data_IF_820431263951
#
_entry.id   IF_820431263951
#
_cell.length_a   1.000
_cell.length_b   1.000
_cell.length_c   1.000
_cell.angle_alpha   90.00
_cell.angle_beta   90.00
_cell.angle_gamma   90.00
#
_symmetry.space_group_name_H-M   'P 1'
#
loop_
_entity.id
_entity.type
_entity.pdbx_description
1 polymer ?
#
# COMPACT_ATOMS: atom_id res chain seq x y z
N UNK A 1 79.67 -6.50 -81.64
CA UNK A 1 78.65 -5.63 -80.84
C UNK A 1 77.91 -6.68 -79.54
N UNK A 2 77.56 -8.23 -79.84
CA UNK A 2 76.90 -9.07 -79.21
C UNK A 2 78.33 -9.89 -78.05
N UNK A 3 79.12 -9.24 -77.95
CA UNK A 3 80.53 -9.45 -76.78
C UNK A 3 81.04 -8.16 -76.49
N UNK A 4 80.62 -7.26 -75.91
CA UNK A 4 81.06 -6.02 -75.12
C UNK A 4 80.24 -5.85 -73.65
N UNK A 5 80.79 -5.78 -73.37
CA UNK A 5 80.68 -6.01 -70.96
C UNK A 5 80.05 -4.89 -71.01
N UNK A 6 79.95 -4.12 -71.37
CA UNK A 6 78.59 -2.26 -71.45
C UNK A 6 77.34 -2.79 -71.73
N UNK A 7 76.73 -3.68 -72.62
CA UNK A 7 76.08 -4.39 -73.29
C UNK A 7 74.85 -4.65 -72.31
N UNK A 8 75.85 -5.75 -71.62
CA UNK A 8 75.31 -7.26 -70.88
C UNK A 8 74.95 -6.34 -69.34
N UNK A 9 76.03 -5.33 -69.57
CA UNK A 9 75.55 -4.80 -67.69
C UNK A 9 74.34 -3.78 -67.94
N UNK A 10 74.45 -3.05 -69.21
CA UNK A 10 72.87 -1.90 -69.55
C UNK A 10 71.99 -3.25 -69.09
N UNK A 11 71.83 -4.09 -69.96
CA UNK A 11 70.45 -5.25 -69.47
C UNK A 11 70.82 -5.73 -67.95
N UNK A 12 71.30 -5.99 -67.71
CA UNK A 12 71.33 -6.66 -66.19
C UNK A 12 70.66 -5.40 -65.35
N UNK A 13 71.08 -4.41 -65.43
CA UNK A 13 70.93 -2.92 -64.75
C UNK A 13 69.10 -2.33 -65.15
N UNK A 14 68.97 -2.94 -66.20
CA UNK A 14 67.26 -2.92 -66.34
C UNK A 14 66.36 -4.01 -65.73
N UNK A 15 67.21 -4.68 -65.97
CA UNK A 15 66.20 -6.00 -65.18
C UNK A 15 66.06 -5.81 -63.69
N UNK A 16 67.05 -5.24 -63.38
CA UNK A 16 66.88 -5.21 -61.89
C UNK A 16 66.38 -4.06 -61.89
N UNK A 17 66.09 -2.82 -62.21
CA UNK A 17 65.18 -2.06 -61.98
C UNK A 17 63.87 -2.25 -62.34
N UNK A 18 63.63 -3.12 -63.29
CA UNK A 18 62.09 -3.67 -63.52
C UNK A 18 61.68 -4.66 -62.05
N UNK A 19 62.66 -5.53 -61.93
CA UNK A 19 62.44 -6.59 -60.70
C UNK A 19 62.37 -5.46 -59.53
N UNK A 20 63.05 -4.61 -59.24
CA UNK A 20 62.74 -3.84 -58.31
C UNK A 20 61.67 -2.69 -58.38
N UNK A 21 61.14 -2.12 -59.14
CA UNK A 21 60.16 -0.99 -59.47
C UNK A 21 59.27 -2.24 -59.19
N UNK A 22 58.74 -3.49 -59.68
CA UNK A 22 57.38 -4.07 -59.38
C UNK A 22 57.36 -4.40 -57.85
N UNK A 23 58.29 -4.71 -56.97
CA UNK A 23 58.60 -5.08 -56.00
C UNK A 23 58.66 -4.00 -55.17
N UNK A 24 58.72 -2.67 -55.15
CA UNK A 24 58.22 -1.60 -54.68
C UNK A 24 56.86 -1.24 -54.69
N UNK A 25 56.17 -1.07 -56.21
CA UNK A 25 54.79 -1.03 -56.49
C UNK A 25 53.96 -1.83 -56.20
N UNK A 26 54.39 -3.31 -55.74
CA UNK A 26 53.30 -4.16 -55.27
C UNK A 26 53.31 -3.69 -53.39
N UNK A 27 54.40 -3.77 -52.95
CA UNK A 27 54.49 -2.92 -51.20
C UNK A 27 53.59 -2.04 -51.13
N UNK A 28 53.79 -0.88 -52.04
CA UNK A 28 53.31 0.28 -51.59
C UNK A 28 51.79 0.50 -51.78
N UNK A 29 51.73 -0.77 -53.03
CA UNK A 29 49.84 -0.47 -53.15
C UNK A 29 49.14 -0.92 -52.29
N UNK A 30 49.99 -2.59 -51.86
CA UNK A 30 49.18 -2.96 -50.34
C UNK A 30 49.62 -2.29 -49.64
N UNK A 31 50.64 -1.77 -48.87
CA UNK A 31 50.27 -1.02 -47.83
C UNK A 31 48.92 0.51 -47.72
N UNK A 32 49.14 0.96 -49.01
CA UNK A 32 47.89 1.76 -49.45
C UNK A 32 46.52 1.30 -49.14
N UNK A 33 46.22 0.38 -49.76
CA UNK A 33 44.63 -0.24 -49.77
C UNK A 33 44.76 -0.77 -48.44
N UNK A 34 45.61 -1.75 -47.39
CA UNK A 34 45.87 -1.62 -46.01
C UNK A 34 45.14 -0.34 -45.38
N UNK A 35 46.26 0.47 -45.51
CA UNK A 35 45.11 1.83 -44.75
C UNK A 35 44.09 2.06 -44.83
N UNK A 36 43.61 2.46 -46.29
CA UNK A 36 42.54 2.61 -46.88
C UNK A 36 41.16 1.54 -46.22
N UNK A 37 41.75 0.10 -45.92
CA UNK A 37 40.67 -0.54 -45.56
C UNK A 37 40.85 -0.31 -44.08
N UNK A 38 41.51 -0.13 -43.22
CA UNK A 38 41.94 0.17 -41.82
C UNK A 38 40.81 2.12 -41.76
N UNK A 39 40.77 2.63 -42.42
CA UNK A 39 40.07 3.83 -42.34
C UNK A 39 39.13 3.80 -42.94
N UNK A 40 38.39 2.77 -43.55
CA UNK A 40 36.69 2.47 -43.75
C UNK A 40 36.00 1.69 -42.56
N UNK A 41 36.92 0.84 -42.07
CA UNK A 41 36.60 0.23 -40.98
C UNK A 41 36.43 0.77 -39.97
N UNK A 42 37.34 2.11 -39.78
CA UNK A 42 36.85 3.06 -38.55
C UNK A 42 35.64 3.90 -38.48
N UNK A 43 35.59 3.88 -39.89
CA UNK A 43 34.36 4.94 -40.40
C UNK A 43 33.05 4.29 -40.02
N UNK A 44 33.10 2.80 -40.08
CA UNK A 44 31.76 2.19 -40.44
C UNK A 44 31.83 1.84 -38.63
N UNK A 45 32.61 1.58 -38.09
CA UNK A 45 32.74 1.02 -36.48
C UNK A 45 31.94 3.05 -36.13
N UNK A 46 32.31 4.28 -36.18
CA UNK A 46 31.88 5.38 -35.62
C UNK A 46 31.07 5.30 -36.29
N UNK A 47 30.52 5.07 -37.36
CA UNK A 47 28.82 5.18 -37.82
C UNK A 47 28.32 4.12 -37.16
N UNK A 48 28.40 2.95 -36.74
CA UNK A 48 27.79 2.28 -35.96
C UNK A 48 27.62 2.89 -34.19
N UNK A 49 28.67 3.32 -33.79
CA UNK A 49 28.61 3.99 -32.87
C UNK A 49 27.88 4.55 -32.80
N UNK A 50 27.75 5.76 -33.43
CA UNK A 50 26.34 6.41 -33.50
C UNK A 50 25.63 6.88 -33.45
N UNK A 51 25.04 5.67 -34.58
CA UNK A 51 23.39 4.94 -34.28
C UNK A 51 23.45 4.26 -33.39
N UNK A 52 23.62 3.47 -32.25
CA UNK A 52 23.77 2.80 -31.46
C UNK A 52 23.80 3.93 -30.66
N UNK A 53 24.12 4.96 -30.04
CA UNK A 53 24.09 5.90 -28.94
C UNK A 53 22.72 6.97 -29.45
N UNK A 54 22.71 7.07 -30.98
CA UNK A 54 21.13 7.63 -31.11
C UNK A 54 20.34 6.99 -30.87
N UNK A 55 20.16 5.50 -30.64
CA UNK A 55 18.96 4.36 -30.13
C UNK A 55 18.87 4.40 -29.28
N UNK A 56 19.55 4.32 -28.28
CA UNK A 56 20.37 4.54 -26.92
C UNK A 56 19.29 5.86 -26.41
N UNK A 57 19.85 7.00 -26.79
CA UNK A 57 19.14 8.48 -26.34
C UNK A 57 17.53 8.22 -26.96
N UNK A 58 17.40 7.93 -27.48
CA UNK A 58 15.95 7.64 -28.18
C UNK A 58 15.05 6.76 -27.18
N UNK A 59 15.38 5.42 -27.01
CA UNK A 59 15.46 4.32 -25.80
C UNK A 59 15.22 5.70 -24.52
N UNK A 60 16.24 5.77 -23.97
CA UNK A 60 16.23 6.67 -22.68
C UNK A 60 15.03 7.69 -22.65
N UNK A 61 14.96 8.45 -23.15
CA UNK A 61 14.00 9.68 -23.85
C UNK A 61 12.57 8.63 -23.52
N UNK A 62 12.10 7.62 -24.18
CA UNK A 62 10.76 6.86 -24.44
C UNK A 62 10.53 6.45 -22.97
N UNK A 63 11.81 5.86 -22.15
CA UNK A 63 11.55 5.39 -20.99
C UNK A 63 11.12 6.28 -19.97
N UNK A 64 11.80 7.42 -20.05
CA UNK A 64 11.84 8.52 -19.44
C UNK A 64 10.36 9.24 -19.27
N UNK A 65 9.66 9.34 -20.41
CA UNK A 65 8.37 9.86 -20.83
C UNK A 65 7.39 8.69 -20.18
N UNK A 66 7.15 7.54 -20.44
CA UNK A 66 6.36 6.34 -20.02
C UNK A 66 7.31 6.35 -18.35
N UNK A 67 8.01 6.57 -17.77
CA UNK A 67 8.12 6.47 -16.69
C UNK A 67 7.28 7.71 -15.56
N UNK A 68 7.20 8.80 -16.53
CA UNK A 68 6.33 10.13 -15.65
C UNK A 68 4.82 9.81 -16.08
N UNK A 69 4.91 8.97 -17.04
CA UNK A 69 3.09 8.83 -17.22
C UNK A 69 2.89 7.80 -16.21
N UNK A 70 3.62 6.95 -15.95
CA UNK A 70 3.18 6.11 -15.04
C UNK A 70 3.46 6.31 -13.38
N UNK A 71 4.45 7.67 -12.97
CA UNK A 71 4.37 8.37 -12.19
C UNK A 71 3.17 8.79 -11.77
N UNK A 72 2.51 10.15 -12.64
CA UNK A 72 1.48 10.14 -12.84
C UNK A 72 0.23 9.78 -12.96
N UNK A 73 -0.03 8.43 -13.19
CA UNK A 73 -0.86 7.25 -13.06
C UNK A 73 -0.95 6.73 -11.72
N UNK A 74 0.31 6.42 -10.69
CA UNK A 74 0.06 5.88 -9.68
C UNK A 74 -0.26 7.17 -8.49
N UNK A 75 0.26 8.30 -8.73
CA UNK A 75 -0.17 9.38 -8.22
C UNK A 75 -1.88 9.25 -8.16
N UNK A 76 -2.43 9.68 -9.42
CA UNK A 76 -3.49 9.34 -9.32
C UNK A 76 -4.48 8.85 -8.92
N UNK A 77 -4.19 7.46 -8.85
CA UNK A 77 -4.75 5.94 -8.41
C UNK A 77 -4.59 6.57 -7.28
N UNK A 78 -3.55 6.98 -6.40
CA UNK A 78 -3.26 6.68 -4.74
C UNK A 78 -4.24 7.92 -4.48
N UNK A 79 -5.11 8.88 -5.33
CA UNK A 79 -5.15 10.30 -4.79
C UNK A 79 -6.94 9.75 -4.70
N UNK A 80 -7.49 8.67 -5.84
CA UNK A 80 -8.63 8.02 -5.82
C UNK A 80 -8.71 7.39 -4.47
N UNK A 81 -8.01 6.79 -4.38
CA UNK A 81 -8.39 5.59 -3.13
C UNK A 81 -8.05 6.09 -1.82
N UNK A 82 -7.43 7.04 -1.76
CA UNK A 82 -7.61 8.15 -0.32
C UNK A 82 -8.51 8.65 -0.44
N UNK A 83 -9.39 9.49 -1.58
CA UNK A 83 -10.48 10.25 -1.34
C UNK A 83 -11.97 9.06 -1.30
N UNK A 84 -11.64 7.61 -1.35
CA UNK A 84 -12.58 6.35 -1.36
C UNK A 84 -12.07 5.91 0.02
N UNK A 85 -11.13 5.77 0.20
CA UNK A 85 -10.99 5.18 1.69
C UNK A 85 -11.54 6.36 2.75
N UNK A 86 -11.31 7.41 2.62
CA UNK A 86 -12.11 8.84 3.63
C UNK A 86 -13.64 8.62 3.42
N UNK A 87 -14.25 8.62 2.30
CA UNK A 87 -15.17 8.79 2.32
C UNK A 87 -16.05 7.25 3.13
N UNK A 88 -15.57 6.04 2.77
CA UNK A 88 -15.78 4.61 3.28
C UNK A 88 -15.79 4.79 5.32
N UNK A 89 -14.51 5.60 5.09
CA UNK A 89 -14.23 5.82 6.71
C UNK A 89 -15.10 6.46 7.57
N UNK A 90 -15.76 7.79 6.82
CA UNK A 90 -16.47 9.06 7.26
C UNK A 90 -17.95 8.18 7.36
N UNK A 91 -18.61 7.00 6.29
CA UNK A 91 -19.61 6.15 6.50
C UNK A 91 -19.57 5.58 7.45
N UNK A 92 -18.78 4.70 7.86
CA UNK A 92 -18.27 3.82 8.43
C UNK A 92 -18.30 4.55 10.60
N UNK A 93 -17.86 5.99 10.29
CA UNK A 93 -17.46 6.49 11.97
C UNK A 93 -19.04 7.01 11.93
N UNK A 94 -19.80 7.42 10.83
CA UNK A 94 -21.52 7.89 10.80
C UNK A 94 -22.10 6.75 11.00
N UNK A 95 -22.12 5.55 10.96
CA UNK A 95 -22.57 4.41 11.49
C UNK A 95 -22.27 3.82 13.28
N UNK A 96 -21.04 4.20 12.99
CA UNK A 96 -20.54 3.78 14.40
C UNK A 96 -20.95 5.24 15.51
N UNK A 97 -21.40 6.23 15.13
CA UNK A 97 -21.69 6.91 15.99
C UNK A 97 -23.20 6.96 16.52
N UNK A 98 -24.02 6.74 15.45
CA UNK A 98 -25.32 6.62 15.41
C UNK A 98 -25.63 5.21 16.56
N UNK A 99 -24.60 4.36 16.05
CA UNK A 99 -24.95 2.84 16.88
C UNK A 99 -24.40 3.07 18.31
N UNK A 100 -23.45 3.97 18.68
CA UNK A 100 -23.12 4.19 20.02
C UNK A 100 -24.39 4.82 20.54
N UNK A 101 -24.75 6.26 19.39
CA UNK A 101 -25.44 7.04 20.61
C UNK A 101 -27.44 6.57 20.75
N UNK A 102 -27.86 5.42 20.03
CA UNK A 102 -28.54 4.20 20.32
C UNK A 102 -28.43 3.54 21.38
N UNK A 103 -27.38 3.32 21.50
CA UNK A 103 -26.50 2.54 22.99
C UNK A 103 -26.87 3.15 24.04
N UNK A 104 -26.55 4.17 24.17
CA UNK A 104 -26.67 5.32 25.32
C UNK A 104 -27.86 5.96 25.39
N UNK A 105 -29.03 6.09 24.64
CA UNK A 105 -30.38 5.85 24.52
C UNK A 105 -30.57 5.05 25.44
N UNK A 106 -30.45 3.85 24.68
CA UNK A 106 -30.93 2.47 25.83
C UNK A 106 -30.26 2.37 27.10
N UNK A 107 -29.38 2.61 27.08
CA UNK A 107 -28.54 2.59 28.37
C UNK A 107 -29.25 3.65 29.59
N UNK A 108 -29.48 4.82 29.17
CA UNK A 108 -30.26 5.93 30.00
C UNK A 108 -31.94 5.47 29.94
N UNK A 109 -32.52 4.77 29.14
CA UNK A 109 -33.92 4.09 29.41
C UNK A 109 -33.63 3.04 30.31
N UNK A 110 -32.96 2.10 30.67
CA UNK A 110 -32.42 1.15 31.80
C UNK A 110 -31.90 1.68 32.74
N UNK A 111 -30.98 3.14 32.57
CA UNK A 111 -30.81 3.13 34.43
C UNK A 111 -31.97 4.41 34.51
N UNK A 112 -32.88 4.97 34.03
CA UNK A 112 -34.16 5.50 34.46
C UNK A 112 -34.91 4.49 34.98
N UNK A 113 -35.43 3.53 34.42
CA UNK A 113 -36.46 2.51 34.35
C UNK A 113 -35.55 1.55 35.72
N UNK A 114 -34.86 1.52 36.02
CA UNK A 114 -34.36 0.50 37.59
C UNK A 114 -33.93 1.94 38.34
N UNK A 115 -33.76 3.37 38.15
CA UNK A 115 -33.96 4.19 39.47
C UNK A 115 -35.42 4.49 39.71
N UNK A 116 -36.30 4.14 38.90
CA UNK A 116 -37.86 4.01 38.93
C UNK A 116 -38.19 2.57 39.96
N UNK A 117 -37.70 1.77 39.72
CA UNK A 117 -38.13 0.32 40.63
C UNK A 117 -37.18 0.58 41.66
N UNK A 118 -36.26 1.08 41.88
CA UNK A 118 -35.08 1.60 43.38
C UNK A 118 -36.16 2.09 44.37
N UNK A 119 -36.60 3.78 43.75
CA UNK A 119 -37.11 4.09 44.71
C UNK A 119 -38.61 3.76 45.16
N UNK A 120 -39.48 2.80 44.03
CA UNK A 120 -40.60 2.08 44.50
C UNK A 120 -40.54 1.03 45.12
N UNK A 121 -39.04 0.54 45.47
CA UNK A 121 -38.85 -0.48 46.40
C UNK A 121 -38.54 0.08 47.69
N UNK A 122 -37.60 1.73 47.67
CA UNK A 122 -37.99 2.57 49.23
C UNK A 122 -39.24 2.50 49.43
N UNK A 123 -40.04 2.96 48.56
CA UNK A 123 -41.13 3.18 49.30
C UNK A 123 -42.12 2.35 49.45
N UNK A 124 -42.13 1.16 48.88
CA UNK A 124 -42.85 0.22 50.27
C UNK A 124 -42.01 -0.24 50.83
N UNK A 125 -40.57 0.06 51.23
CA UNK A 125 -40.20 -0.53 53.03
C UNK A 125 -40.44 0.88 53.57
N UNK A 126 -40.80 1.92 53.50
CA UNK A 126 -40.84 3.12 53.99
C UNK A 126 -42.56 2.92 54.31
N UNK A 127 -43.59 2.43 53.80
CA UNK A 127 -44.81 2.50 54.10
C UNK A 127 -44.83 1.23 54.86
N UNK A 128 -44.55 -0.50 54.56
CA UNK A 128 -44.36 -1.22 55.67
C UNK A 128 -43.31 -0.75 56.77
N UNK A 129 -42.65 0.16 56.99
CA UNK A 129 -42.16 0.70 58.23
C UNK A 129 -42.96 1.46 59.05
N UNK A 130 -43.85 2.48 58.52
CA UNK A 130 -44.76 3.20 58.94
C UNK A 130 -46.42 2.86 59.41
N UNK A 131 -46.57 1.59 58.92
CA UNK A 131 -47.33 0.83 58.95
C UNK A 131 -47.00 -0.32 60.77
N UNK A 132 -46.08 -0.62 60.40
CA UNK A 132 -45.47 -1.40 61.71
C UNK A 132 -45.28 -0.78 62.54
N UNK A 133 -44.89 0.54 62.73
CA UNK A 133 -45.04 1.52 63.59
C UNK A 133 -46.49 1.99 64.44
N UNK A 134 -47.71 2.22 63.34
CA UNK A 134 -48.78 2.63 63.36
C UNK A 134 -49.69 1.20 64.19
N UNK A 135 -49.51 0.11 63.98
CA UNK A 135 -49.80 -1.45 64.41
C UNK A 135 -48.83 -1.27 65.58
N UNK A 136 -48.24 -1.09 65.76
CA UNK A 136 -47.30 -1.34 67.34
C UNK A 136 -48.18 0.19 68.15
N UNK A 137 -48.64 0.95 67.56
CA UNK A 137 -49.47 2.14 68.51
C UNK A 137 -50.60 1.98 68.53
N UNK A 138 -51.06 1.37 67.78
CA UNK A 138 -52.59 0.83 67.94
C UNK A 138 -53.04 -0.42 68.62
N UNK A 139 -52.03 -1.39 68.74
CA UNK A 139 -52.43 -2.54 69.77
C UNK A 139 -52.60 -2.08 71.11
N UNK A 140 -53.74 -2.52 71.37
CA UNK A 140 -54.42 -2.09 72.94
C UNK A 140 -54.23 -3.63 73.33
N UNK A 141 -54.48 -4.10 74.62
CA UNK A 141 -54.65 -5.32 75.27
C UNK A 141 -55.79 -6.44 74.71
N UNK A 142 -56.70 -5.33 74.18
CA UNK A 142 -57.69 -5.93 73.39
C UNK A 142 -57.58 -6.58 72.15
N UNK A 143 -57.03 -5.97 71.16
CA UNK A 143 -56.62 -6.11 70.03
C UNK A 143 -55.28 -7.64 70.58
N UNK A 144 -54.33 -7.47 71.25
CA UNK A 144 -53.46 -8.59 71.80
C UNK A 144 -53.94 -9.33 72.01
N UNK A 145 -55.21 -9.39 72.85
CA UNK A 145 -55.78 -10.92 73.57
C UNK A 145 -56.62 -11.76 72.08
N UNK A 146 -57.36 -11.01 71.28
CA UNK A 146 -57.86 -11.81 69.79
C UNK A 146 -56.90 -11.95 69.18
N UNK A 147 -55.71 -11.22 68.36
CA UNK A 147 -54.82 -11.83 67.91
C UNK A 147 -54.06 -13.35 68.28
N UNK A 148 -54.17 -13.31 69.59
CA UNK A 148 -54.00 -14.80 70.53
C UNK A 148 -54.64 -15.83 70.07
N UNK A 149 -56.07 -15.26 70.27
CA UNK A 149 -56.96 -16.27 70.00
C UNK A 149 -57.27 -16.62 68.93
N UNK A 150 -57.08 -16.04 67.61
CA UNK A 150 -57.21 -15.94 66.35
C UNK A 150 -55.99 -16.82 65.77
N UNK A 151 -54.48 -16.90 66.17
CA UNK A 151 -53.46 -17.67 66.29
C UNK A 151 -53.75 -19.15 66.67
N UNK A 152 -54.09 -19.19 67.63
CA UNK A 152 -54.41 -20.23 68.41
C UNK A 152 -55.47 -21.42 67.64
N UNK A 153 -56.67 -20.51 66.76
CA UNK A 153 -57.48 -21.26 65.91
C UNK A 153 -57.04 -21.44 64.41
N UNK A 154 -56.01 -20.93 64.19
CA UNK A 154 -56.09 -20.95 62.89
C UNK A 154 -54.89 -21.67 62.69
N UNK A 155 -54.05 -22.38 63.82
CA UNK A 155 -53.20 -23.25 64.00
C UNK A 155 -53.79 -24.73 63.47
N UNK A 156 -54.72 -25.36 63.77
CA UNK A 156 -55.60 -26.13 63.59
C UNK A 156 -55.58 -26.24 61.93
N UNK A 157 -55.86 -25.28 61.20
CA UNK A 157 -56.41 -24.84 60.04
C UNK A 157 -55.32 -25.39 58.97
N UNK A 158 -53.91 -24.77 59.24
CA UNK A 158 -53.04 -25.50 58.43
C UNK A 158 -52.29 -26.33 58.59
N UNK A 159 -52.61 -27.33 59.82
CA UNK A 159 -52.34 -28.69 59.51
C UNK A 159 -52.98 -30.17 59.09
N UNK A 160 -54.05 -29.35 58.22
CA UNK A 160 -54.59 -30.23 56.67
C UNK A 160 -54.52 -30.03 55.79
#
# INVERSE_FOLDING_TARGET
MFADPTFWVAVSFVLFVVLVAKMVWQKATVALDARAEEIRKRLEEAQNLREEAQAAKANYQRLQRDALKEAEAILAHAREEAKRMREDSEKKLEAALARREQLAVEKIAAAEAKALQDVREQMVDLAMAATRQLIEANIDDSVRGRLVEDAVTEIPARLQ
#
